data_IF_681536670896
#
_entry.id   IF_681536670896
#
_cell.length_a   1.000
_cell.length_b   1.000
_cell.length_c   1.000
_cell.angle_alpha   90.00
_cell.angle_beta   90.00
_cell.angle_gamma   90.00
#
_symmetry.space_group_name_H-M   'P 1'
#
loop_
_entity.id
_entity.type
_entity.pdbx_description
1 polymer ?
#
# COMPACT_ATOMS: atom_id res chain seq x y z
N UNK A 1 -13.54 62.94 -28.13
CA UNK A 1 -11.83 62.89 -27.67
C UNK A 1 -11.54 62.18 -26.60
N UNK A 2 -11.60 60.80 -26.90
CA UNK A 2 -11.63 59.32 -25.51
C UNK A 2 -10.56 59.37 -26.02
N UNK A 3 -9.63 58.45 -24.66
CA UNK A 3 -9.33 56.99 -24.47
C UNK A 3 -8.28 56.15 -25.42
N UNK A 4 -7.18 55.99 -24.67
CA UNK A 4 -6.81 55.29 -24.79
C UNK A 4 -4.61 55.57 -24.18
N UNK A 5 -4.10 54.85 -23.27
CA UNK A 5 -3.39 53.32 -23.48
C UNK A 5 -3.02 53.04 -22.28
N UNK A 6 -3.01 51.82 -21.62
CA UNK A 6 -1.99 50.86 -21.07
C UNK A 6 -1.02 50.75 -21.42
N UNK A 7 0.42 50.71 -20.55
CA UNK A 7 1.71 49.90 -20.70
C UNK A 7 2.44 49.24 -21.87
N UNK A 8 3.36 49.74 -22.03
CA UNK A 8 4.54 49.21 -22.79
C UNK A 8 5.56 49.14 -22.16
N UNK A 9 6.13 48.19 -22.29
CA UNK A 9 8.22 47.88 -21.88
C UNK A 9 8.32 48.11 -20.40
N UNK A 10 9.03 46.44 -20.30
CA UNK A 10 10.24 46.90 -19.61
C UNK A 10 10.42 45.73 -18.41
N UNK A 11 10.47 44.97 -18.55
CA UNK A 11 10.98 43.97 -17.10
C UNK A 11 12.16 43.11 -18.21
N UNK A 12 13.33 43.13 -18.34
CA UNK A 12 14.65 42.00 -18.46
C UNK A 12 15.53 41.90 -17.32
N UNK A 13 16.14 41.01 -17.10
CA UNK A 13 16.79 40.77 -16.13
C UNK A 13 16.70 40.94 -14.54
N UNK A 14 16.51 40.35 -13.30
CA UNK A 14 17.28 40.21 -12.21
C UNK A 14 18.18 38.44 -12.37
N UNK A 15 19.41 38.72 -12.14
CA UNK A 15 20.03 37.16 -11.79
C UNK A 15 20.17 36.95 -10.09
N UNK A 16 20.60 35.50 -10.50
CA UNK A 16 20.48 34.72 -8.95
C UNK A 16 21.24 35.37 -8.05
N UNK A 17 20.59 35.36 -7.00
CA UNK A 17 21.29 35.17 -5.60
C UNK A 17 20.40 34.75 -4.61
N UNK A 18 20.66 33.28 -4.57
CA UNK A 18 19.75 32.49 -3.29
C UNK A 18 20.96 32.25 -2.13
N UNK A 19 20.75 33.08 -1.24
CA UNK A 19 21.57 33.09 0.16
C UNK A 19 20.99 32.24 1.22
N UNK A 20 21.98 31.21 1.05
CA UNK A 20 21.85 29.86 2.38
C UNK A 20 21.39 30.85 3.65
N UNK A 21 20.27 30.91 4.23
CA UNK A 21 19.90 31.86 5.30
C UNK A 21 19.47 30.53 6.76
N UNK A 22 20.91 29.98 7.79
CA UNK A 22 20.81 29.42 8.44
C UNK A 22 20.01 30.03 9.80
N UNK A 23 19.58 28.94 10.04
CA UNK A 23 19.09 29.13 11.48
C UNK A 23 17.84 29.83 11.85
N UNK A 24 16.77 29.09 12.77
CA UNK A 24 15.99 29.51 13.15
C UNK A 24 14.45 27.99 13.35
N UNK A 25 15.03 27.26 14.16
CA UNK A 25 13.71 26.40 14.98
C UNK A 25 13.03 25.09 14.33
N UNK A 26 13.43 24.24 13.78
CA UNK A 26 12.94 23.28 13.92
C UNK A 26 12.37 23.05 15.30
N UNK A 27 11.38 22.63 15.96
CA UNK A 27 10.67 22.15 16.97
C UNK A 27 11.24 21.36 17.01
N UNK A 28 12.02 20.01 17.88
CA UNK A 28 12.12 18.99 18.49
C UNK A 28 10.53 18.52 18.60
N UNK A 29 9.81 18.05 17.68
CA UNK A 29 8.96 16.75 18.34
C UNK A 29 9.52 15.65 18.71
N UNK A 30 9.99 15.64 20.54
CA UNK A 30 10.90 14.90 21.36
C UNK A 30 10.12 13.36 21.28
N UNK A 31 10.55 11.94 21.23
CA UNK A 31 10.11 11.17 21.25
C UNK A 31 9.56 10.68 22.40
N UNK A 32 9.01 11.83 23.46
CA UNK A 32 7.90 11.40 24.43
C UNK A 32 6.56 12.22 23.43
N UNK A 33 6.64 13.09 22.71
CA UNK A 33 5.53 13.33 22.02
C UNK A 33 5.00 12.22 21.61
N UNK A 34 5.94 11.56 20.40
CA UNK A 34 5.39 10.54 19.89
C UNK A 34 4.91 9.35 20.61
N UNK A 35 5.03 9.11 21.71
CA UNK A 35 4.86 8.12 22.72
C UNK A 35 3.80 8.83 23.20
N UNK A 36 3.47 10.27 23.37
CA UNK A 36 1.74 10.52 24.03
C UNK A 36 1.34 10.42 22.95
N UNK A 37 1.03 10.29 21.78
CA UNK A 37 0.20 10.14 20.90
C UNK A 37 -0.23 8.56 20.36
N UNK A 38 0.73 7.92 20.39
CA UNK A 38 0.65 6.20 20.32
C UNK A 38 -0.11 6.16 21.59
N UNK A 39 0.15 6.66 22.48
CA UNK A 39 -0.80 6.00 24.01
C UNK A 39 -2.36 6.79 24.04
N UNK A 40 -2.34 7.65 23.60
CA UNK A 40 -3.57 8.52 23.07
C UNK A 40 -4.43 7.55 22.20
N UNK A 41 -3.49 7.27 21.00
CA UNK A 41 -4.46 6.63 19.82
C UNK A 41 -4.85 5.19 20.63
N UNK A 42 -4.15 4.35 21.14
CA UNK A 42 -4.18 3.02 22.20
C UNK A 42 -5.54 3.49 22.97
N UNK A 43 -5.42 4.17 23.92
CA UNK A 43 -6.60 4.59 24.63
C UNK A 43 -8.30 5.21 24.34
N UNK A 44 -7.65 5.67 23.25
CA UNK A 44 -9.04 5.91 22.13
C UNK A 44 -9.65 4.54 21.14
N UNK A 45 -9.05 3.66 21.40
CA UNK A 45 -9.54 2.46 20.68
C UNK A 45 -10.30 1.94 21.47
N UNK A 46 -10.10 1.72 22.88
CA UNK A 46 -10.49 1.30 23.98
C UNK A 46 -12.14 0.95 24.15
N UNK A 47 -12.69 2.48 24.49
CA UNK A 47 -13.97 2.33 23.99
C UNK A 47 -14.92 2.17 22.73
N UNK A 48 -14.59 2.41 21.60
CA UNK A 48 -14.37 1.47 20.11
C UNK A 48 -14.29 0.05 20.05
N UNK A 49 -13.23 -0.45 20.78
CA UNK A 49 -13.70 -1.99 20.95
C UNK A 49 -14.48 -2.60 21.81
N UNK A 50 -14.54 -1.38 22.75
CA UNK A 50 -15.81 -2.42 23.84
C UNK A 50 -17.24 -2.29 23.05
N UNK A 51 -17.69 -1.49 22.47
CA UNK A 51 -18.95 -1.62 21.67
C UNK A 51 -18.68 -2.55 20.25
N UNK A 52 -17.82 -2.90 19.81
CA UNK A 52 -17.76 -4.02 19.10
C UNK A 52 -17.87 -5.20 19.33
N UNK A 53 -17.00 -5.35 20.79
CA UNK A 53 -17.28 -6.86 22.05
C UNK A 53 -18.68 -6.84 22.38
N UNK A 54 -19.48 -5.65 22.68
CA UNK A 54 -20.97 -5.77 22.84
C UNK A 54 -21.77 -6.26 22.11
N UNK A 55 -21.65 -5.51 20.68
CA UNK A 55 -22.88 -5.59 19.56
C UNK A 55 -22.40 -7.34 19.15
N UNK A 56 -21.05 -7.54 19.08
CA UNK A 56 -20.56 -9.04 18.85
C UNK A 56 -21.00 -10.16 20.11
N UNK A 57 -21.17 -9.70 20.99
CA UNK A 57 -21.49 -10.02 22.18
C UNK A 57 -20.02 -11.45 22.82
N UNK A 58 -18.90 -10.70 22.13
CA UNK A 58 -17.59 -11.46 22.51
C UNK A 58 -17.23 -11.32 24.03
N UNK A 59 -17.34 -12.08 25.05
CA UNK A 59 -17.02 -11.59 25.71
C UNK A 59 -15.90 -11.67 26.19
N UNK A 60 -14.71 -12.05 25.27
CA UNK A 60 -13.16 -12.50 25.44
C UNK A 60 -12.36 -11.38 25.17
N UNK A 61 -13.25 -10.73 24.01
CA UNK A 61 -12.88 -9.37 23.74
C UNK A 61 -13.35 -8.53 24.67
N UNK A 62 -14.13 -8.47 25.12
CA UNK A 62 -14.64 -7.19 26.04
C UNK A 62 -13.83 -7.40 27.15
N UNK A 63 -13.28 -8.88 27.71
CA UNK A 63 -12.65 -8.56 29.15
C UNK A 63 -11.43 -8.31 28.94
N UNK A 64 -10.60 -8.76 27.57
CA UNK A 64 -9.59 -8.13 27.33
C UNK A 64 -9.01 -6.79 27.22
N UNK A 65 -9.97 -6.12 27.02
CA UNK A 65 -9.73 -4.32 27.44
C UNK A 65 -10.02 -3.60 28.50
N UNK A 66 -10.39 -4.94 29.79
CA UNK A 66 -10.78 -4.10 31.34
C UNK A 66 -9.40 -4.65 32.15
N UNK A 67 -9.48 -3.89 32.87
CA UNK A 67 -8.13 -4.18 33.65
C UNK A 67 -9.04 -5.28 34.61
N UNK A 68 -8.22 -5.95 35.54
CA UNK A 68 -8.06 -7.46 36.00
C UNK A 68 -9.45 -7.04 37.22
N UNK A 69 -9.03 -5.99 37.78
CA UNK A 69 -9.68 -5.28 39.24
C UNK A 69 -11.10 -4.30 38.45
N UNK A 70 -11.16 -4.18 36.89
CA UNK A 70 -12.01 -3.26 37.05
C UNK A 70 -13.32 -2.70 37.57
N UNK A 71 -13.75 -1.99 37.27
CA UNK A 71 -14.98 -1.23 38.22
C UNK A 71 -15.88 -0.70 36.65
N UNK A 72 -17.29 -1.12 36.94
CA UNK A 72 -18.51 -0.99 35.66
C UNK A 72 -19.34 -0.06 36.82
N UNK A 73 -19.15 1.01 36.54
CA UNK A 73 -20.61 1.89 37.56
C UNK A 73 -21.72 1.85 36.66
N UNK A 74 -22.91 1.59 37.12
CA UNK A 74 -24.11 1.20 36.64
C UNK A 74 -24.88 1.74 37.60
N UNK A 75 -24.34 3.19 37.95
CA UNK A 75 -25.39 3.80 39.60
C UNK A 75 -26.89 4.67 38.55
N UNK A 76 -25.67 5.34 37.32
CA UNK A 76 -27.41 5.97 36.55
C UNK A 76 -28.11 4.68 35.89
N UNK A 77 -28.41 3.34 36.35
CA UNK A 77 -29.29 2.78 35.79
C UNK A 77 -29.71 1.99 36.84
N UNK A 78 -30.02 2.41 37.97
CA UNK A 78 -30.06 2.05 38.89
C UNK A 78 -29.38 0.26 39.32
N UNK A 79 -28.45 0.17 39.05
CA UNK A 79 -27.94 -1.07 39.09
C UNK A 79 -26.71 -0.81 40.05
N UNK A 80 -26.42 -1.92 41.21
CA UNK A 80 -25.02 -1.85 42.01
C UNK A 80 -23.75 -1.84 40.85
N UNK A 81 -22.82 -1.00 41.48
CA UNK A 81 -21.20 -1.61 40.86
C UNK A 81 -20.88 -2.54 40.29
N UNK A 82 -20.48 -3.03 39.45
CA UNK A 82 -19.20 -4.50 39.08
C UNK A 82 -18.09 -4.20 39.18
N UNK A 83 -17.21 -5.07 40.60
CA UNK A 83 -15.98 -4.80 40.76
C UNK A 83 -15.04 -6.25 39.91
N UNK A 84 -14.20 -6.38 39.66
CA UNK A 84 -13.42 -7.20 38.66
C UNK A 84 -13.99 -8.09 37.22
N UNK A 85 -12.96 -8.27 36.81
CA UNK A 85 -12.84 -9.39 35.25
C UNK A 85 -14.22 -10.28 35.61
N UNK A 86 -13.81 -11.09 36.67
CA UNK A 86 -15.25 -11.93 36.93
C UNK A 86 -16.71 -12.12 37.02
N UNK A 87 -17.14 -10.63 38.12
CA UNK A 87 -18.07 -9.95 37.78
C UNK A 87 -18.32 -9.70 36.84
N UNK A 88 -17.72 -8.80 35.77
CA UNK A 88 -17.90 -8.31 34.24
C UNK A 88 -18.22 -9.63 33.57
N UNK A 89 -17.68 -10.43 33.27
CA UNK A 89 -17.44 -11.19 32.64
C UNK A 89 -19.79 -12.23 32.98
N UNK A 90 -19.82 -12.37 34.28
CA UNK A 90 -20.86 -12.70 35.02
C UNK A 90 -22.63 -11.70 34.70
N UNK A 91 -22.35 -10.57 34.82
CA UNK A 91 -22.86 -9.08 34.45
C UNK A 91 -23.32 -9.29 33.17
N UNK A 92 -22.20 -9.19 32.11
CA UNK A 92 -22.35 -9.58 30.71
C UNK A 92 -23.40 -9.94 29.94
N UNK A 93 -22.75 -11.82 30.68
CA UNK A 93 -23.33 -13.03 29.89
C UNK A 93 -24.85 -13.30 30.13
N UNK A 94 -25.11 -12.63 32.00
CA UNK A 94 -26.50 -13.12 31.97
C UNK A 94 -27.51 -11.73 31.71
N UNK A 95 -27.05 -10.89 31.49
CA UNK A 95 -27.87 -9.79 32.11
C UNK A 95 -27.45 -8.91 30.35
N UNK A 96 -26.22 -7.76 30.23
CA UNK A 96 -26.62 -7.56 29.24
C UNK A 96 -26.95 -7.94 27.38
N UNK A 97 -25.40 -9.56 27.43
CA UNK A 97 -25.99 -10.18 26.03
C UNK A 97 -27.58 -11.12 26.21
N UNK A 98 -28.10 -10.71 27.15
CA UNK A 98 -29.37 -11.66 26.52
C UNK A 98 -30.62 -10.52 26.86
N UNK A 99 -30.10 -9.15 26.97
CA UNK A 99 -31.24 -8.19 27.16
C UNK A 99 -32.23 -8.29 25.41
N UNK A 100 -30.65 -8.28 24.56
CA UNK A 100 -31.03 -8.12 22.91
C UNK A 100 -30.79 -9.07 22.41
N UNK A 101 -31.29 -9.58 21.15
CA UNK A 101 -30.92 -10.31 19.96
C UNK A 101 -29.35 -9.79 18.92
N UNK A 102 -29.64 -8.85 19.01
CA UNK A 102 -28.53 -7.94 18.44
C UNK A 102 -28.91 -6.28 18.53
N UNK A 103 -27.43 -5.40 18.31
CA UNK A 103 -27.69 -4.68 19.06
C UNK A 103 -26.24 -3.65 17.63
N UNK A 104 -26.82 -2.38 17.68
CA UNK A 104 -25.63 -1.49 16.63
C UNK A 104 -25.44 -0.11 18.27
N UNK A 105 -23.52 0.09 18.31
CA UNK A 105 -23.29 0.97 19.16
C UNK A 105 -22.23 1.49 18.46
N UNK A 106 -22.66 2.95 18.32
CA UNK A 106 -21.82 4.12 17.40
C UNK A 106 -20.80 5.18 18.84
N UNK A 107 -19.68 4.73 18.68
CA UNK A 107 -18.93 5.75 19.88
C UNK A 107 -18.88 6.62 18.92
N UNK A 108 -18.76 8.21 19.47
CA UNK A 108 -18.27 8.93 18.51
C UNK A 108 -17.50 10.02 19.79
N UNK A 109 -16.75 11.10 19.41
CA UNK A 109 -16.13 12.31 19.97
C UNK A 109 -15.51 11.66 21.48
N UNK A 110 -14.75 10.77 21.14
CA UNK A 110 -13.46 10.28 21.78
C UNK A 110 -12.72 11.27 22.18
N UNK A 111 -12.37 11.45 23.97
CA UNK A 111 -11.56 12.67 24.17
C UNK A 111 -10.47 11.81 25.27
N UNK A 112 -9.61 11.82 25.61
CA UNK A 112 -8.32 11.02 26.41
C UNK A 112 -7.52 12.62 26.80
N UNK A 113 -7.10 12.84 28.64
CA UNK A 113 -6.28 13.26 28.85
C UNK A 113 -5.39 12.34 29.86
N UNK A 114 -4.19 12.11 29.19
CA UNK A 114 -3.24 11.05 29.64
C UNK A 114 -2.48 12.21 31.16
N UNK A 115 -2.13 11.04 32.08
CA UNK A 115 -1.45 11.82 32.86
C UNK A 115 -0.06 10.40 33.02
N UNK A 116 0.72 10.21 32.80
CA UNK A 116 2.00 9.25 32.37
C UNK A 116 1.41 7.54 32.44
N UNK A 117 1.01 6.75 33.10
CA UNK A 117 0.45 5.43 33.49
C UNK A 117 -0.91 5.55 33.62
N UNK A 118 -2.02 6.38 33.71
CA UNK A 118 -3.41 6.77 33.95
C UNK A 118 -4.00 7.89 32.93
N UNK A 119 -5.27 7.35 32.70
CA UNK A 119 -5.53 8.29 31.64
C UNK A 119 -7.32 8.92 31.98
N UNK A 120 -7.44 9.44 31.74
CA UNK A 120 -9.44 10.14 31.94
C UNK A 120 -9.84 10.16 30.36
N UNK A 121 -10.97 9.61 30.06
CA UNK A 121 -11.84 9.78 29.11
C UNK A 121 -13.18 10.31 29.28
N UNK A 122 -13.65 10.07 27.91
CA UNK A 122 -15.27 10.16 27.57
C UNK A 122 -15.32 9.97 26.40
N UNK A 123 -16.60 9.47 25.80
CA UNK A 123 -17.02 9.46 24.87
C UNK A 123 -18.79 9.90 24.45
N UNK A 124 -19.36 10.02 23.53
CA UNK A 124 -20.69 9.65 23.20
C UNK A 124 -20.98 8.65 22.35
N UNK A 125 -22.27 7.91 22.96
CA UNK A 125 -22.58 6.44 22.11
C UNK A 125 -24.43 6.69 21.62
N UNK A 126 -24.48 6.24 20.93
CA UNK A 126 -25.83 5.91 19.91
C UNK A 126 -25.75 4.61 20.13
N UNK A 127 -26.59 3.73 21.10
CA UNK A 127 -26.86 2.04 21.05
C UNK A 127 -28.53 1.94 20.70
N UNK A 128 -28.37 0.86 19.54
CA UNK A 128 -29.52 0.59 18.89
C UNK A 128 -29.84 -0.83 19.40
N UNK A 129 -30.46 -1.41 20.35
CA UNK A 129 -31.34 -2.62 20.95
C UNK A 129 -32.25 -3.27 20.31
N UNK A 130 -31.56 -4.24 19.17
CA UNK A 130 -33.11 -5.40 19.04
C UNK A 130 -33.61 -6.41 19.23
N UNK A 131 -34.39 -6.83 19.15
CA UNK A 131 -35.09 -8.22 19.62
C UNK A 131 -35.38 -8.68 20.98
N UNK A 132 -35.71 -7.38 22.20
CA UNK A 132 -35.47 -7.64 23.39
C UNK A 132 -36.75 -8.67 24.48
N UNK A 133 -36.56 -9.49 24.75
CA UNK A 133 -37.45 -9.99 24.69
C UNK A 133 -38.50 -9.78 26.44
N UNK A 134 -37.93 -8.64 26.23
CA UNK A 134 -38.98 -7.60 27.53
C UNK A 134 -39.48 -6.85 26.57
N UNK A 135 -39.51 -6.55 25.45
CA UNK A 135 -40.07 -5.65 24.82
C UNK A 135 -41.51 -6.01 23.89
N UNK A 136 -42.07 -5.28 23.38
CA UNK A 136 -43.31 -5.98 22.12
C UNK A 136 -41.93 -6.23 20.96
N UNK A 137 -42.72 -7.02 20.08
CA UNK A 137 -42.31 -6.97 18.68
C UNK A 137 -42.07 -6.27 17.80
N UNK A 138 -41.08 -6.35 16.94
CA UNK A 138 -40.75 -5.53 16.02
C UNK A 138 -40.74 -4.05 16.62
N UNK A 139 -39.53 -3.75 18.53
CA UNK A 139 -39.63 -2.95 18.88
C UNK A 139 -38.10 -2.55 19.01
N UNK A 140 -37.16 -1.65 18.41
CA UNK A 140 -36.25 -1.16 19.54
C UNK A 140 -35.78 -0.79 20.46
N UNK A 141 -34.97 -0.55 20.62
CA UNK A 141 -34.34 0.06 22.39
C UNK A 141 -33.50 1.10 21.40
N UNK A 142 -33.81 2.74 21.95
CA UNK A 142 -32.90 3.40 21.33
C UNK A 142 -32.31 4.04 22.98
N UNK A 143 -30.97 4.18 23.06
CA UNK A 143 -30.37 4.95 24.21
C UNK A 143 -29.09 5.65 23.79
N UNK A 144 -28.99 6.86 24.09
CA UNK A 144 -27.45 7.88 23.70
C UNK A 144 -27.72 8.53 24.86
N UNK A 145 -25.88 8.67 25.28
CA UNK A 145 -25.82 9.03 26.21
C UNK A 145 -24.03 8.85 26.13
N UNK A 146 -23.53 9.16 27.13
CA UNK A 146 -22.05 9.52 27.22
C UNK A 146 -21.48 8.53 28.34
N UNK A 147 -20.07 7.82 27.68
CA UNK A 147 -19.48 7.16 29.27
C UNK A 147 -18.15 7.80 29.61
N UNK A 148 -17.93 7.38 30.61
CA UNK A 148 -16.59 8.18 31.31
C UNK A 148 -15.89 7.26 31.75
N UNK A 149 -14.59 7.72 31.86
CA UNK A 149 -13.55 6.38 31.53
C UNK A 149 -12.29 6.80 32.50
N UNK A 150 -11.65 5.78 33.07
CA UNK A 150 -10.80 5.78 34.16
C UNK A 150 -9.47 4.95 33.54
N UNK A 151 -8.37 5.06 33.12
CA UNK A 151 -7.89 4.26 31.84
C UNK A 151 -6.33 4.51 32.97
N UNK A 152 -5.62 2.90 32.38
CA UNK A 152 -4.46 2.73 33.64
C UNK A 152 -3.85 1.45 32.61
N UNK A 153 -2.15 1.67 32.60
CA UNK A 153 -1.25 0.71 31.66
C UNK A 153 -1.50 -0.44 32.76
N UNK A 154 -1.59 -1.38 32.51
CA UNK A 154 -1.35 -2.29 33.26
C UNK A 154 -0.88 -3.70 32.02
N UNK A 155 0.65 -4.41 32.52
CA UNK A 155 1.22 -5.09 31.57
C UNK A 155 2.17 -4.68 30.38
N UNK A 156 1.94 -3.49 30.13
CA UNK A 156 2.70 -2.39 28.90
C UNK A 156 1.21 -2.73 28.30
N UNK A 157 0.24 -2.50 28.32
CA UNK A 157 -1.02 -2.44 27.76
C UNK A 157 -1.94 -1.46 28.67
N UNK A 158 -2.81 -0.90 27.51
CA UNK A 158 -3.71 0.10 28.43
C UNK A 158 -5.51 -0.56 28.46
N UNK A 159 -5.69 -0.44 29.69
CA UNK A 159 -7.52 -0.96 30.55
C UNK A 159 -7.64 -0.34 30.73
N UNK A 160 -9.05 -0.25 30.64
CA UNK A 160 -10.02 0.41 31.22
C UNK A 160 -10.63 -0.04 32.63
N UNK A 161 -9.88 1.11 33.90
CA UNK A 161 -9.86 0.64 34.82
C UNK A 161 -11.67 1.25 35.64
N UNK A 162 -11.93 1.97 35.30
CA UNK A 162 -13.54 1.90 35.55
C UNK A 162 -14.39 2.44 34.01
N UNK A 163 -15.18 2.29 34.12
CA UNK A 163 -16.12 2.81 33.00
C UNK A 163 -17.55 3.29 33.91
N UNK A 164 -18.15 4.05 33.90
CA UNK A 164 -19.34 4.63 33.80
C UNK A 164 -20.49 5.37 32.80
N UNK A 165 -21.54 4.69 32.65
CA UNK A 165 -22.50 4.67 31.67
C UNK A 165 -22.98 5.92 32.24
N UNK A 166 -23.84 6.60 31.37
CA UNK A 166 -24.95 8.17 31.78
C UNK A 166 -25.31 8.55 30.97
N UNK A 167 -26.62 7.27 30.35
CA UNK A 167 -27.70 7.59 29.37
C UNK A 167 -28.46 9.03 29.54
N UNK A 168 -28.13 9.77 28.32
CA UNK A 168 -29.22 10.89 28.20
C UNK A 168 -30.79 11.14 27.87
N UNK A 169 -30.83 10.01 27.04
CA UNK A 169 -32.38 9.06 26.69
C UNK A 169 -32.45 8.18 25.94
N UNK A 170 -33.45 7.51 26.56
CA UNK A 170 -33.99 5.87 26.01
C UNK A 170 -35.62 6.25 25.44
N UNK A 171 -35.77 5.34 24.38
CA UNK A 171 -36.79 5.51 24.06
C UNK A 171 -37.28 3.83 23.32
N UNK A 172 -37.85 2.86 23.72
CA UNK A 172 -38.57 1.99 23.05
C UNK A 172 -39.31 2.15 21.70
N UNK A 173 -38.98 1.98 20.33
CA UNK A 173 -39.48 2.73 19.46
C UNK A 173 -39.59 1.59 18.41
N UNK A 174 -41.03 1.92 17.58
CA UNK A 174 -41.21 0.35 16.69
C UNK A 174 -40.10 0.77 14.94
N UNK A 175 -39.86 -0.46 14.66
CA UNK A 175 -39.12 -0.36 13.30
C UNK A 175 -39.50 -1.60 11.88
N UNK A 176 -39.34 -1.74 10.78
CA UNK A 176 -39.37 -1.94 9.78
C UNK A 176 -38.77 -3.55 10.01
N UNK A 177 -39.47 -4.64 10.47
CA UNK A 177 -38.61 -5.77 10.35
C UNK A 177 -37.99 -6.53 8.98
N UNK A 178 -38.32 -5.99 8.28
CA UNK A 178 -38.54 -6.61 6.92
C UNK A 178 -36.55 -5.86 6.17
N UNK A 179 -36.43 -4.30 7.05
CA UNK A 179 -35.51 -3.93 7.15
C UNK A 179 -34.04 -4.36 7.44
N UNK A 180 -34.30 -5.19 8.69
CA UNK A 180 -33.04 -5.46 9.43
C UNK A 180 -32.68 -7.21 8.87
N UNK A 181 -31.68 -6.79 7.88
CA UNK A 181 -30.52 -7.61 7.24
C UNK A 181 -29.86 -8.70 7.75
N UNK A 182 -29.32 -8.44 8.52
CA UNK A 182 -28.51 -9.12 9.59
C UNK A 182 -28.64 -8.45 11.01
N UNK A 183 -28.27 -10.12 11.65
CA UNK A 183 -28.55 -9.70 13.03
C UNK A 183 -27.81 -11.25 13.33
N UNK A 184 -26.20 -10.68 13.76
CA UNK A 184 -25.60 -11.81 14.53
C UNK A 184 -23.75 -11.32 14.06
N UNK A 185 -23.01 -11.78 14.80
CA UNK A 185 -21.48 -11.32 14.57
C UNK A 185 -21.15 -11.25 13.31
N UNK A 186 -20.18 -10.34 12.90
CA UNK A 186 -19.66 -10.30 11.65
C UNK A 186 -19.07 -12.00 11.29
N UNK A 187 -18.91 -12.31 10.00
CA UNK A 187 -18.02 -13.47 9.51
C UNK A 187 -17.10 -13.67 10.67
N UNK A 188 -16.86 -14.46 11.01
CA UNK A 188 -15.10 -14.70 11.66
C UNK A 188 -14.20 -13.87 10.54
N UNK A 189 -13.81 -12.41 10.84
CA UNK A 189 -12.28 -11.89 10.25
C UNK A 189 -11.43 -13.00 10.65
N UNK A 190 -10.19 -13.79 9.44
CA UNK A 190 -9.16 -14.53 10.26
C UNK A 190 -8.35 -13.86 10.71
N UNK A 191 -8.55 -13.82 12.31
CA UNK A 191 -7.77 -13.76 13.19
C UNK A 191 -6.38 -14.90 13.88
N UNK A 192 -6.16 -15.01 12.28
CA UNK A 192 -4.65 -15.56 11.96
C UNK A 192 -3.88 -14.60 12.99
N UNK A 193 -3.80 -14.71 14.27
CA UNK A 193 -2.38 -13.91 15.12
C UNK A 193 -0.84 -14.69 14.21
N UNK A 194 -1.00 -13.38 12.93
CA UNK A 194 0.32 -12.86 12.51
C UNK A 194 1.37 -12.57 13.56
N UNK A 195 2.04 -12.87 13.94
CA UNK A 195 3.44 -12.64 14.73
C UNK A 195 3.74 -11.46 13.73
N UNK A 196 3.60 -10.45 14.71
CA UNK A 196 4.21 -9.00 13.95
C UNK A 196 5.27 -9.17 13.50
N UNK A 197 5.41 -9.46 12.28
CA UNK A 197 7.10 -8.98 11.58
C UNK A 197 7.20 -7.57 11.91
N UNK A 198 8.38 -7.65 12.45
CA UNK A 198 9.45 -6.48 12.87
C UNK A 198 10.07 -6.21 11.58
N UNK A 199 9.72 -4.96 10.98
CA UNK A 199 10.54 -3.99 10.05
C UNK A 199 12.12 -4.41 10.54
N UNK A 200 13.00 -4.61 9.96
CA UNK A 200 14.59 -4.76 9.61
C UNK A 200 15.00 -3.40 10.28
N UNK A 201 16.12 -3.64 11.20
CA UNK A 201 16.75 -2.05 11.21
C UNK A 201 17.61 -1.77 9.37
N UNK A 202 17.76 -0.47 9.50
CA UNK A 202 18.41 -0.15 7.99
C UNK A 202 19.63 -0.39 8.36
N UNK A 203 20.67 -1.18 8.92
CA UNK A 203 21.72 -2.29 9.06
C UNK A 203 21.62 -3.60 8.33
N UNK A 204 20.59 -4.02 8.95
CA UNK A 204 20.17 -5.11 8.54
C UNK A 204 20.11 -5.20 6.61
N UNK A 205 19.12 -4.28 6.32
CA UNK A 205 19.12 -3.82 5.04
C UNK A 205 20.44 -3.37 4.22
N UNK A 206 21.53 -2.92 4.70
CA UNK A 206 22.16 -2.81 3.98
C UNK A 206 23.29 -4.07 3.94
N UNK A 207 23.28 -4.42 5.17
CA UNK A 207 24.22 -5.68 5.19
C UNK A 207 24.08 -6.82 3.99
N UNK A 208 22.72 -6.99 3.12
CA UNK A 208 22.21 -7.57 2.60
C UNK A 208 23.09 -7.55 0.96
N UNK A 209 23.87 -5.75 1.37
CA UNK A 209 24.43 -5.81 0.03
C UNK A 209 25.56 -6.47 -0.50
N UNK A 210 26.41 -6.79 1.09
CA UNK A 210 27.62 -7.23 1.28
C UNK A 210 27.95 -8.55 0.36
N UNK A 211 27.23 -9.00 0.24
CA UNK A 211 27.35 -10.57 -1.11
C UNK A 211 28.01 -10.13 -2.32
N UNK A 212 27.16 -9.07 -2.75
CA UNK A 212 27.78 -8.28 -4.44
C UNK A 212 28.74 -8.35 -4.72
N UNK A 213 30.12 -8.01 -3.48
CA UNK A 213 31.05 -7.82 -3.53
C UNK A 213 31.80 -9.27 -3.98
N UNK A 214 31.22 -10.76 -4.07
CA UNK A 214 31.87 -11.57 -4.34
C UNK A 214 31.91 -11.69 -5.92
N UNK A 215 31.06 -10.91 -6.24
CA UNK A 215 30.74 -10.86 -8.33
C UNK A 215 31.84 -10.46 -8.73
N UNK A 216 32.94 -9.52 -8.26
CA UNK A 216 34.06 -9.31 -8.95
C UNK A 216 35.40 -10.14 -9.57
N UNK A 217 34.75 -11.81 -8.60
CA UNK A 217 35.29 -12.74 -9.14
C UNK A 217 35.39 -13.25 -10.54
N UNK A 218 33.90 -12.76 -11.02
CA UNK A 218 33.13 -13.06 -12.10
C UNK A 218 33.20 -12.30 -13.02
N UNK A 219 34.15 -11.04 -12.92
CA UNK A 219 35.00 -10.14 -13.95
C UNK A 219 35.93 -10.92 -14.49
N UNK A 220 35.84 -10.67 -16.01
CA UNK A 220 36.77 -11.30 -17.02
C UNK A 220 38.31 -11.37 -16.88
N UNK A 221 38.94 -10.52 -15.95
CA UNK A 221 40.10 -9.76 -15.41
C UNK A 221 39.70 -9.33 -13.91
N UNK A 222 39.80 -10.23 -12.84
CA UNK A 222 39.39 -10.07 -11.60
C UNK A 222 40.39 -8.99 -10.43
N UNK A 223 41.66 -8.78 -11.60
CA UNK A 223 42.53 -8.14 -10.76
C UNK A 223 42.57 -6.58 -11.29
N UNK A 224 41.66 -6.76 -12.17
CA UNK A 224 41.78 -4.88 -12.94
C UNK A 224 40.73 -3.92 -11.53
N UNK A 225 41.10 -2.77 -11.57
CA UNK A 225 40.89 -2.21 -10.93
C UNK A 225 39.30 -1.00 -11.46
N UNK A 226 39.64 -1.11 -12.88
CA UNK A 226 38.68 -0.53 -13.56
C UNK A 226 37.36 -1.85 -13.67
N UNK A 227 37.67 -2.66 -14.18
CA UNK A 227 36.55 -3.30 -13.97
C UNK A 227 36.00 -3.61 -12.76
N UNK A 228 36.56 -3.34 -11.31
CA UNK A 228 36.03 -3.56 -10.29
C UNK A 228 35.02 -2.00 -10.07
N UNK A 229 35.55 -1.41 -10.13
CA UNK A 229 34.68 0.35 -10.23
C UNK A 229 33.64 0.34 -11.32
N UNK A 230 33.97 -0.19 -12.78
CA UNK A 230 32.50 -0.35 -13.02
C UNK A 230 31.45 -0.93 -12.77
N UNK A 231 31.63 -2.30 -12.24
CA UNK A 231 30.68 -3.23 -11.53
C UNK A 231 30.50 -2.83 -10.65
N UNK A 232 31.06 -1.97 -9.35
CA UNK A 232 30.36 -1.11 -8.07
C UNK A 232 29.98 -0.22 -9.03
N UNK A 233 29.59 0.87 -9.80
CA UNK A 233 28.41 1.60 -10.48
C UNK A 233 27.75 0.76 -11.18
N UNK A 234 27.68 -0.52 -11.62
CA UNK A 234 26.62 -1.04 -11.65
C UNK A 234 25.74 -1.56 -10.64
N UNK A 235 26.16 -2.07 -9.62
CA UNK A 235 25.24 -2.06 -8.01
C UNK A 235 24.30 -1.18 -7.88
N UNK A 236 25.05 0.19 -8.50
CA UNK A 236 24.50 1.43 -7.83
C UNK A 236 23.25 1.97 -8.96
N UNK A 237 23.13 1.61 -9.92
CA UNK A 237 22.62 1.74 -10.95
C UNK A 237 21.54 0.71 -11.18
N UNK A 238 21.82 -0.52 -10.56
CA UNK A 238 20.26 -1.74 -10.24
C UNK A 238 19.80 -1.56 -9.30
N UNK A 239 20.24 -1.07 -8.21
CA UNK A 239 19.72 -0.08 -6.91
C UNK A 239 18.74 0.69 -7.16
N UNK A 240 19.55 1.63 -8.26
CA UNK A 240 18.33 3.11 -8.44
C UNK A 240 17.52 2.41 -9.66
N UNK A 241 17.19 1.44 -10.81
CA UNK A 241 16.69 0.67 -11.44
C UNK A 241 15.35 -0.09 -10.62
N UNK A 242 15.95 -0.64 -9.75
CA UNK A 242 15.51 -1.59 -8.53
C UNK A 242 14.40 -0.79 -7.73
N UNK A 243 14.67 0.45 -7.04
CA UNK A 243 13.68 0.97 -6.86
C UNK A 243 12.01 1.74 -7.43
N UNK A 244 12.25 1.44 -8.96
CA UNK A 244 11.17 1.68 -9.70
C UNK A 244 10.43 0.07 -9.73
N UNK A 245 11.14 -0.83 -10.07
CA UNK A 245 10.38 -1.90 -9.79
C UNK A 245 10.36 -2.76 -8.86
N UNK A 246 10.22 -2.47 -7.54
CA UNK A 246 9.98 -2.95 -6.70
C UNK A 246 8.74 -1.94 -5.86
N UNK A 247 9.15 -0.58 -6.07
CA UNK A 247 8.08 0.77 -5.33
C UNK A 247 7.26 1.62 -5.69
N UNK A 248 7.61 0.93 -7.29
CA UNK A 248 6.73 2.76 -7.81
C UNK A 248 5.38 2.72 -8.01
N UNK A 249 5.22 1.41 -8.55
CA UNK A 249 3.48 0.96 -8.76
C UNK A 249 3.12 -0.24 -8.29
N UNK A 250 2.63 -1.30 -8.43
CA UNK A 250 1.82 -2.73 -8.30
C UNK A 250 0.83 -2.67 -9.32
N UNK A 251 0.08 -4.31 -9.48
CA UNK A 251 -0.29 -4.21 -10.60
C UNK A 251 -2.13 -3.88 -10.44
N UNK A 252 -2.72 -3.51 -8.77
CA UNK A 252 -3.78 -3.11 -8.90
C UNK A 252 -3.97 -1.44 -9.05
N UNK A 253 -2.58 -0.63 -9.30
CA UNK A 253 -2.23 1.29 -9.31
C UNK A 253 -0.82 0.65 -10.21
N UNK A 254 -1.16 0.21 -11.71
CA UNK A 254 0.10 0.05 -12.27
C UNK A 254 0.61 1.54 -12.60
N UNK A 255 1.30 1.71 -13.10
CA UNK A 255 1.84 3.15 -13.79
C UNK A 255 3.47 2.89 -14.61
N UNK A 256 3.79 3.60 -15.75
CA UNK A 256 5.10 2.90 -16.52
C UNK A 256 6.74 3.59 -15.66
N UNK A 257 7.19 3.03 -15.46
CA UNK A 257 8.51 3.08 -15.35
C UNK A 257 9.44 2.94 -16.05
N UNK A 258 9.94 4.16 -15.98
CA UNK A 258 11.88 3.50 -17.49
C UNK A 258 12.12 2.45 -16.88
N UNK A 259 12.26 1.65 -17.76
CA UNK A 259 13.18 0.34 -17.74
C UNK A 259 15.05 0.54 -17.90
N UNK A 260 14.70 0.57 -19.21
CA UNK A 260 16.36 0.90 -19.43
C UNK A 260 16.19 2.13 -20.92
N UNK A 261 17.58 2.75 -20.48
CA UNK A 261 17.51 4.13 -21.48
C UNK A 261 19.19 4.19 -21.37
N UNK A 262 19.25 5.50 -21.31
CA UNK A 262 20.78 6.49 -21.26
C UNK A 262 21.66 6.29 -19.90
N UNK A 263 20.50 6.36 -18.75
CA UNK A 263 21.11 6.14 -17.12
C UNK A 263 20.89 4.65 -16.78
N UNK A 264 20.00 3.81 -17.15
CA UNK A 264 19.97 2.59 -16.90
C UNK A 264 20.23 1.46 -18.02
N UNK A 265 21.64 1.08 -17.86
CA UNK A 265 22.28 0.25 -19.00
C UNK A 265 22.82 -0.95 -18.63
N UNK A 266 21.48 -1.33 -19.34
CA UNK A 266 22.01 -3.14 -18.90
C UNK A 266 21.56 -3.87 -20.65
N UNK A 267 23.00 -3.55 -21.73
CA UNK A 267 23.22 -3.97 -23.05
C UNK A 267 21.43 -3.14 -23.57
N UNK A 268 21.00 -2.09 -23.41
CA UNK A 268 19.84 -1.58 -24.20
C UNK A 268 20.51 -1.35 -25.64
N UNK A 269 18.95 -1.94 -26.30
CA UNK A 269 19.91 -1.03 -27.62
C UNK A 269 19.25 0.52 -27.68
N UNK A 270 20.49 1.12 -27.70
CA UNK A 270 20.55 2.64 -28.02
C UNK A 270 19.70 2.99 -28.45
N UNK A 271 18.68 2.77 -29.51
CA UNK A 271 17.81 3.63 -30.20
C UNK A 271 16.38 3.69 -29.76
N UNK A 272 16.25 2.70 -28.55
CA UNK A 272 15.26 2.04 -27.90
C UNK A 272 14.77 2.83 -26.75
N UNK A 273 13.57 3.66 -25.93
CA UNK A 273 13.09 3.51 -24.68
C UNK A 273 12.40 2.68 -24.38
N UNK A 274 12.75 2.18 -22.77
CA UNK A 274 11.82 1.33 -22.56
C UNK A 274 10.97 1.68 -21.43
N UNK A 275 9.72 1.74 -21.46
CA UNK A 275 8.47 1.30 -20.65
C UNK A 275 8.24 0.15 -19.70
N UNK A 276 8.23 0.18 -18.36
CA UNK A 276 7.39 -1.26 -17.86
C UNK A 276 6.13 -0.90 -16.83
N UNK A 277 5.46 -1.62 -16.57
CA UNK A 277 4.59 -1.53 -15.89
C UNK A 277 3.95 -3.03 -15.25
N UNK A 278 3.72 -2.89 -13.58
CA UNK A 278 3.47 -4.57 -13.01
C UNK A 278 2.04 -5.15 -13.61
N UNK A 279 1.81 -5.53 -13.82
CA UNK A 279 0.43 -6.61 -13.95
C UNK A 279 0.02 -7.67 -13.32
N UNK A 280 -1.25 -8.22 -12.72
CA UNK A 280 -1.68 -9.28 -12.39
C UNK A 280 -2.33 -9.55 -13.85
N UNK A 281 -2.36 -11.27 -14.01
CA UNK A 281 -2.80 -12.24 -14.89
C UNK A 281 -4.74 -12.20 -15.25
N UNK A 282 -4.82 -11.85 -13.78
CA UNK A 282 -6.37 -11.58 -13.49
C UNK A 282 -6.94 -10.51 -14.01
N UNK A 283 -6.14 -9.85 -13.81
CA UNK A 283 -6.57 -8.30 -14.41
C UNK A 283 -7.02 -7.91 -15.56
N UNK A 284 -8.08 -6.84 -15.44
CA UNK A 284 -7.98 -5.98 -16.62
C UNK A 284 -7.46 -4.23 -17.07
N UNK A 285 -6.91 -4.98 -18.10
CA UNK A 285 -5.87 -3.23 -18.05
C UNK A 285 -6.34 -1.96 -19.31
N UNK A 286 -6.48 -0.90 -18.88
CA UNK A 286 -6.53 -0.22 -19.83
C UNK A 286 -5.34 0.87 -20.56
N UNK A 287 -5.01 0.83 -21.79
CA UNK A 287 -3.65 1.53 -22.36
C UNK A 287 -4.19 2.65 -22.83
N UNK A 288 -4.45 4.01 -22.45
CA UNK A 288 -4.39 5.08 -23.59
C UNK A 288 -3.15 6.16 -23.83
N UNK A 289 -3.28 6.88 -25.05
CA UNK A 289 -2.43 7.53 -24.85
C UNK A 289 -2.47 8.24 -26.43
N UNK A 290 -1.28 8.60 -27.07
CA UNK A 290 -0.73 9.26 -28.34
C UNK A 290 0.45 8.30 -28.86
N UNK A 291 0.17 7.84 -30.00
CA UNK A 291 1.27 6.73 -30.40
C UNK A 291 2.34 7.81 -30.80
N UNK A 292 2.35 8.60 -31.07
CA UNK A 292 3.63 9.43 -30.99
C UNK A 292 4.42 9.31 -32.58
N UNK A 293 5.58 9.49 -32.55
CA UNK A 293 6.29 9.17 -34.35
C UNK A 293 7.56 8.71 -34.55
N UNK A 294 7.74 7.46 -33.37
CA UNK A 294 8.69 6.74 -33.27
C UNK A 294 8.50 5.50 -34.26
N UNK A 295 9.42 4.84 -34.69
CA UNK A 295 9.16 4.05 -36.04
C UNK A 295 8.97 2.66 -35.49
N UNK A 296 8.93 2.11 -34.49
CA UNK A 296 8.25 1.31 -33.67
C UNK A 296 7.86 1.49 -32.46
N UNK A 297 6.52 0.99 -31.98
CA UNK A 297 6.19 0.83 -30.73
C UNK A 297 5.83 -0.05 -30.26
N UNK A 298 6.62 -0.70 -29.32
CA UNK A 298 6.21 -2.84 -29.28
C UNK A 298 5.61 -3.10 -28.01
N UNK A 299 4.40 -3.52 -27.60
CA UNK A 299 4.26 -3.96 -26.46
C UNK A 299 4.25 -5.46 -26.20
N UNK A 300 5.04 -5.80 -25.15
CA UNK A 300 5.49 -7.31 -24.74
C UNK A 300 4.62 -7.25 -23.06
N UNK A 301 4.19 -8.86 -23.35
CA UNK A 301 4.01 -8.89 -21.75
C UNK A 301 5.23 -10.30 -21.55
N UNK A 302 5.20 -10.34 -20.38
CA UNK A 302 5.86 -11.58 -19.85
C UNK A 302 5.86 -12.17 -18.23
N UNK A 303 6.65 -12.50 -17.60
CA UNK A 303 7.04 -12.85 -16.49
C UNK A 303 8.44 -13.00 -15.78
N UNK A 304 8.97 -12.73 -14.74
CA UNK A 304 10.37 -13.27 -14.29
C UNK A 304 11.45 -11.86 -15.45
N UNK A 305 10.50 -10.53 -14.89
CA UNK A 305 11.40 -9.46 -15.76
C UNK A 305 13.22 -9.53 -15.19
N UNK A 306 14.02 -9.58 -16.15
CA UNK A 306 15.56 -9.87 -15.54
C UNK A 306 16.05 -9.04 -14.39
N UNK A 307 16.34 -10.31 -13.39
CA UNK A 307 16.77 -9.88 -12.23
C UNK A 307 16.22 -10.58 -11.52
N UNK A 308 14.95 -9.58 -11.54
CA UNK A 308 13.80 -9.81 -10.39
C UNK A 308 13.03 -11.58 -9.91
N UNK A 309 13.65 -12.44 -10.63
CA UNK A 309 13.81 -13.58 -9.81
C UNK A 309 14.98 -14.33 -10.52
N UNK A 310 15.15 -16.08 -9.75
CA UNK A 310 16.40 -16.87 -10.34
C UNK A 310 15.80 -17.30 -11.47
N UNK A 311 14.61 -17.53 -11.71
CA UNK A 311 14.11 -18.68 -13.07
C UNK A 311 14.81 -17.29 -14.06
N UNK A 312 14.45 -18.02 -15.21
CA UNK A 312 14.24 -17.42 -16.70
C UNK A 312 12.91 -16.76 -16.60
N UNK A 313 12.89 -15.32 -17.61
CA UNK A 313 12.26 -15.03 -17.84
C UNK A 313 11.37 -15.66 -19.11
N UNK A 314 9.85 -15.51 -19.17
CA UNK A 314 8.93 -15.72 -20.37
C UNK A 314 8.32 -14.80 -20.72
N UNK A 315 8.37 -14.73 -22.41
CA UNK A 315 7.74 -13.59 -23.09
C UNK A 315 6.57 -14.13 -23.80
N UNK A 316 4.99 -13.55 -23.22
CA UNK A 316 4.10 -14.08 -23.80
C UNK A 316 3.09 -13.89 -24.87
N UNK A 317 3.14 -11.98 -24.92
CA UNK A 317 2.75 -11.83 -26.59
C UNK A 317 3.59 -10.82 -26.42
N UNK A 318 3.42 -10.20 -28.07
CA UNK A 318 4.32 -9.12 -28.87
C UNK A 318 3.26 -8.86 -29.56
N UNK A 319 3.61 -7.32 -30.18
CA UNK A 319 2.65 -6.82 -30.80
C UNK A 319 2.73 -5.04 -31.38
N UNK A 320 2.69 -4.68 -32.48
CA UNK A 320 3.16 -3.59 -32.55
C UNK A 320 2.23 -2.64 -32.64
N UNK A 321 2.19 -1.43 -32.21
CA UNK A 321 0.79 -0.31 -32.60
C UNK A 321 0.60 0.17 -33.23
N UNK A 322 1.27 0.12 -34.35
CA UNK A 322 0.52 -0.02 -36.02
C UNK A 322 -0.13 -1.24 -36.19
N UNK A 323 -0.78 -2.29 -35.44
CA UNK A 323 -1.74 -2.96 -35.63
C UNK A 323 -2.81 -2.75 -35.01
N UNK A 324 -2.88 -1.56 -34.18
CA UNK A 324 -4.17 -0.99 -33.22
C UNK A 324 -4.96 -0.03 -34.22
N UNK A 325 -5.60 0.25 -34.41
CA UNK A 325 -7.11 0.95 -34.76
C UNK A 325 -7.13 2.22 -34.15
N UNK A 326 -5.98 2.95 -34.49
CA UNK A 326 -5.65 4.19 -33.96
C UNK A 326 -6.79 5.32 -34.11
N UNK A 327 -7.01 6.29 -33.18
CA UNK A 327 -7.67 7.51 -33.60
C UNK A 327 -6.78 8.83 -34.54
N UNK A 328 -7.81 9.41 -34.98
CA UNK A 328 -7.18 10.55 -36.18
C UNK A 328 -5.87 11.31 -36.08
N UNK A 329 -5.75 11.14 -34.65
CA UNK A 329 -4.24 12.13 -34.55
C UNK A 329 -3.43 11.23 -33.40
N UNK A 330 -3.92 9.35 -33.96
CA UNK A 330 -2.74 8.88 -33.74
C UNK A 330 -3.04 8.34 -32.10
N UNK A 331 -4.68 8.56 -31.57
CA UNK A 331 -5.26 8.43 -30.18
C UNK A 331 -4.81 6.66 -30.36
N UNK A 332 -4.04 6.07 -28.83
CA UNK A 332 -4.51 4.52 -28.72
C UNK A 332 -5.34 4.78 -27.54
N UNK A 333 -6.50 3.16 -27.33
CA UNK A 333 -7.32 3.13 -26.66
C UNK A 333 -7.36 1.60 -26.38
N UNK A 334 -6.22 0.83 -25.79
CA UNK A 334 -6.55 -0.39 -25.83
C UNK A 334 -6.64 -1.31 -24.22
N UNK A 335 -7.38 -2.30 -24.55
CA UNK A 335 -7.58 -3.39 -23.07
C UNK A 335 -7.15 -4.39 -23.53
N UNK A 336 -6.44 -4.61 -22.47
CA UNK A 336 -5.66 -6.08 -21.97
C UNK A 336 -5.73 -7.22 -20.74
N UNK A 337 -6.40 -7.75 -21.21
CA UNK A 337 -6.87 -8.46 -20.59
C UNK A 337 -7.13 -10.32 -20.56
N UNK A 338 -7.06 -11.28 -19.91
CA UNK A 338 -7.49 -12.49 -20.11
C UNK A 338 -8.87 -12.92 -21.48
N UNK A 339 -10.15 -12.20 -20.67
CA UNK A 339 -10.95 -12.06 -21.68
C UNK A 339 -11.31 -10.97 -22.20
N UNK A 340 -12.15 -10.98 -23.37
CA UNK A 340 -12.61 -8.92 -23.80
C UNK A 340 -13.76 -9.19 -22.82
N UNK A 341 -13.67 -7.82 -22.35
CA UNK A 341 -14.74 -7.27 -21.62
C UNK A 341 -16.14 -7.26 -22.48
N UNK A 342 -17.09 -7.59 -22.20
CA UNK A 342 -18.65 -7.10 -22.42
C UNK A 342 -19.02 -6.25 -22.91
N UNK A 343 -19.23 -5.52 -24.20
CA UNK A 343 -19.61 -4.68 -24.71
C UNK A 343 -18.23 -3.83 -25.17
N UNK A 344 -16.90 -4.52 -24.91
CA UNK A 344 -15.91 -3.64 -25.59
C UNK A 344 -15.62 -3.74 -26.66
N UNK A 345 -15.81 -2.62 -27.64
CA UNK A 345 -15.77 -2.29 -29.33
C UNK A 345 -14.33 -2.01 -29.84
N UNK A 346 -13.51 -1.71 -28.93
CA UNK A 346 -11.99 -1.40 -29.10
C UNK A 346 -10.93 -2.16 -28.98
N UNK A 347 -9.78 -1.63 -29.37
CA UNK A 347 -8.25 -2.85 -29.04
C UNK A 347 -8.26 -3.65 -28.46
N UNK A 348 -8.34 -4.44 -28.40
CA UNK A 348 -8.12 -5.53 -26.92
C UNK A 348 -7.03 -6.35 -27.76
N UNK A 349 -6.24 -6.73 -26.45
CA UNK A 349 -5.23 -7.94 -26.84
C UNK A 349 -5.11 -8.81 -25.18
N UNK A 350 -4.87 -10.22 -25.54
CA UNK A 350 -4.98 -11.31 -24.38
C UNK A 350 -3.98 -11.01 -23.35
N UNK A 351 -4.35 -11.26 -22.25
CA UNK A 351 -3.53 -11.38 -21.36
C UNK A 351 -3.08 -12.86 -20.78
N UNK A 352 -2.03 -12.96 -21.01
CA UNK A 352 -1.35 -14.67 -19.95
C UNK A 352 -1.71 -14.54 -19.11
N UNK A 353 -1.87 -15.82 -18.69
CA UNK A 353 -2.42 -16.36 -17.00
C UNK A 353 -1.06 -16.17 -16.31
N UNK A 354 0.36 -16.78 -16.78
CA UNK A 354 1.24 -15.84 -16.45
C UNK A 354 2.02 -14.44 -16.28
N UNK A 355 1.64 -13.59 -16.88
CA UNK A 355 1.40 -12.69 -17.06
C UNK A 355 1.80 -11.17 -15.96
N UNK A 356 3.08 -11.35 -15.55
CA UNK A 356 3.31 -9.87 -14.70
C UNK A 356 3.65 -8.32 -14.95
N UNK A 357 4.17 -8.30 -16.12
CA UNK A 357 4.36 -6.89 -16.73
C UNK A 357 3.93 -6.95 -17.86
N UNK A 358 3.97 -5.59 -18.47
CA UNK A 358 3.74 -4.75 -19.67
C UNK A 358 5.04 -4.29 -20.08
N UNK A 359 5.68 -4.74 -21.11
CA UNK A 359 6.91 -3.49 -21.48
C UNK A 359 6.89 -2.88 -22.48
N UNK A 360 6.96 -1.67 -22.75
CA UNK A 360 7.24 -0.83 -24.08
C UNK A 360 7.71 -0.45 -24.34
N UNK A 361 8.43 -0.87 -25.99
CA UNK A 361 9.66 -0.10 -26.45
C UNK A 361 9.46 0.49 -27.70
N UNK A 362 10.18 1.64 -27.80
CA UNK A 362 9.90 3.10 -28.22
C UNK A 362 11.01 3.10 -29.04
N UNK A 363 11.22 2.66 -30.34
CA UNK A 363 12.63 2.55 -31.25
C UNK A 363 12.30 3.46 -32.08
N UNK A 364 13.31 4.60 -31.72
CA UNK A 364 13.84 6.05 -32.21
C UNK A 364 14.77 6.21 -33.82
N UNK A 365 14.53 6.58 -35.01
CA UNK A 365 15.46 6.12 -35.90
C UNK A 365 16.31 7.56 -36.30
N UNK A 366 15.36 8.22 -35.99
CA UNK A 366 15.78 10.44 -35.87
C UNK A 366 15.79 10.98 -34.78
N UNK A 367 16.38 10.46 -33.73
CA UNK A 367 16.73 11.05 -32.12
C UNK A 367 16.57 12.74 -32.20
N UNK A 368 15.75 12.94 -31.30
CA UNK A 368 15.24 14.50 -31.40
C UNK A 368 14.45 15.51 -32.25
N UNK A 369 13.97 14.24 -33.25
CA UNK A 369 13.28 14.76 -34.52
C UNK A 369 11.48 14.16 -34.40
N UNK A 370 12.02 12.78 -34.28
CA UNK A 370 10.96 11.63 -33.47
C UNK A 370 10.58 12.14 -32.06
N UNK A 371 8.76 11.57 -31.69
CA UNK A 371 8.46 11.44 -30.82
C UNK A 371 8.03 10.68 -30.13
N UNK A 372 8.86 10.24 -28.91
CA UNK A 372 7.84 9.39 -27.97
C UNK A 372 6.40 9.52 -28.00
N UNK A 373 5.87 8.06 -27.88
CA UNK A 373 4.55 7.72 -27.56
C UNK A 373 3.96 8.37 -25.98
N UNK A 374 3.22 8.80 -25.45
CA UNK A 374 2.23 9.35 -24.35
C UNK A 374 1.63 8.24 -23.66
N UNK A 375 1.82 7.27 -22.88
CA UNK A 375 0.70 6.34 -22.80
C UNK A 375 0.62 6.64 -21.30
N UNK A 376 -0.77 6.02 -20.89
CA UNK A 376 -0.95 5.86 -19.74
C UNK A 376 -1.39 4.48 -19.33
N UNK A 377 -1.26 4.19 -18.14
CA UNK A 377 -2.02 2.35 -18.16
C UNK A 377 -2.97 2.40 -16.69
N UNK A 378 -3.62 1.98 -16.74
CA UNK A 378 -4.90 1.85 -15.27
C UNK A 378 -5.09 0.16 -15.03
N UNK A 379 -5.65 -0.07 -14.01
CA UNK A 379 -6.49 -1.87 -13.67
C UNK A 379 -8.14 -0.62 -13.65
N UNK A 380 -8.58 -1.02 -14.63
CA UNK A 380 -10.61 -1.35 -14.60
C UNK A 380 -10.67 -1.38 -13.29
N UNK A 381 -11.59 -0.50 -12.64
CA UNK A 381 -12.42 -0.82 -11.40
C UNK A 381 -11.78 -0.76 -9.96
N UNK A 382 -9.93 -0.35 -10.21
CA UNK A 382 -9.56 -0.59 -8.95
C UNK A 382 -9.55 1.04 -8.14
N UNK A 383 -9.92 0.99 -7.04
CA UNK A 383 -9.79 2.03 -5.96
C UNK A 383 -8.86 3.26 -6.89
N UNK A 384 -9.60 4.52 -6.14
CA UNK A 384 -8.60 5.90 -7.13
C UNK A 384 -7.27 5.94 -6.85
N UNK A 385 -7.02 5.39 -5.15
CA UNK A 385 -6.26 6.43 -4.19
C UNK A 385 -5.42 4.54 -4.17
N UNK A 386 -3.96 4.16 -4.48
CA UNK A 386 -2.76 3.32 -4.15
C UNK A 386 -2.75 3.62 -2.71
N UNK A 387 -2.80 2.60 -2.07
CA UNK A 387 -2.49 2.38 -0.55
C UNK A 387 -0.99 2.27 -0.32
N UNK A 388 -0.84 3.34 0.96
CA UNK A 388 0.72 2.93 1.24
C UNK A 388 0.97 1.54 1.75
N UNK A 389 2.00 0.86 1.14
CA UNK A 389 2.48 -0.38 1.24
C UNK A 389 2.89 -0.68 3.30
N UNK A 390 2.69 -1.79 3.72
CA UNK A 390 2.70 -1.93 4.80
C UNK A 390 3.99 -2.55 5.26
N UNK A 391 4.69 -2.41 6.89
CA UNK A 391 5.74 -2.43 6.72
C UNK A 391 6.13 -4.35 6.56
N UNK A 392 5.29 -4.83 6.47
CA UNK A 392 5.71 -6.62 5.97
C UNK A 392 6.24 -6.62 4.42
N UNK A 393 5.07 -5.78 3.88
CA UNK A 393 5.12 -5.36 2.21
C UNK A 393 6.69 -4.18 1.80
N UNK A 394 7.08 -3.72 2.80
CA UNK A 394 8.04 -2.86 2.83
C UNK A 394 9.26 -3.22 2.89
N UNK A 395 9.15 -4.58 3.84
CA UNK A 395 10.41 -5.03 4.34
C UNK A 395 10.67 -6.62 3.35
N UNK A 396 9.77 -6.92 2.65
CA UNK A 396 9.75 -7.81 1.70
C UNK A 396 10.59 -7.42 0.43
N UNK A 397 10.24 -5.91 -0.35
CA UNK A 397 10.70 -5.91 -0.97
C UNK A 397 12.00 -5.21 -1.23
N UNK A 398 12.75 -4.78 0.39
CA UNK A 398 13.56 -4.36 0.48
C UNK A 398 14.40 -5.11 0.95
N UNK A 399 14.11 -6.62 1.13
CA UNK A 399 15.27 -8.00 1.01
C UNK A 399 14.87 -8.28 -0.46
N UNK A 400 14.07 -8.08 -1.53
CA UNK A 400 14.06 -8.49 -2.74
C UNK A 400 15.34 -7.67 -3.75
N UNK A 401 15.05 -6.61 -3.62
CA UNK A 401 15.97 -5.27 -4.07
C UNK A 401 17.01 -5.72 -3.73
N UNK A 402 17.59 -5.11 -1.92
CA UNK A 402 18.58 -5.39 -1.94
C UNK A 402 19.88 -6.45 -1.61
N UNK A 403 18.90 -7.15 -1.25
CA UNK A 403 19.78 -9.13 -1.29
C UNK A 403 19.28 -9.63 -2.21
N UNK A 404 18.86 -9.17 -3.11
CA UNK A 404 18.40 -10.41 -4.56
C UNK A 404 18.90 -9.33 -5.73
N UNK A 405 18.06 -8.55 -5.75
CA UNK A 405 17.92 -8.03 -7.69
C UNK A 405 19.12 -7.16 -7.59
N UNK A 406 19.89 -6.61 -6.98
CA UNK A 406 21.02 -5.66 -7.36
C UNK A 406 22.58 -6.62 -7.53
N UNK A 407 22.27 -7.82 -6.77
CA UNK A 407 23.63 -8.91 -7.14
C UNK A 407 23.19 -9.75 -8.38
N UNK A 408 21.63 -10.22 -8.36
CA UNK A 408 21.52 -10.99 -9.42
C UNK A 408 21.50 -10.94 -10.77
N UNK A 409 21.09 -9.81 -11.02
CA UNK A 409 20.60 -9.01 -12.45
C UNK A 409 22.76 -8.88 -13.26
N UNK A 410 23.53 -8.19 -12.59
CA UNK A 410 24.87 -8.23 -12.55
C UNK A 410 25.14 -9.45 -12.90
N UNK A 411 25.01 -10.59 -11.98
CA UNK A 411 25.58 -11.87 -12.00
C UNK A 411 24.92 -12.56 -13.63
N UNK A 412 23.79 -12.59 -13.50
CA UNK A 412 23.52 -13.21 -14.59
C UNK A 412 23.85 -13.05 -16.34
N UNK A 413 24.53 -11.55 -16.40
CA UNK A 413 25.18 -10.89 -17.59
C UNK A 413 26.78 -11.43 -17.62
N UNK A 414 26.88 -11.37 -16.53
CA UNK A 414 28.64 -11.66 -15.75
C UNK A 414 28.78 -13.10 -16.52
N UNK A 415 27.83 -14.08 -16.08
CA UNK A 415 27.97 -15.46 -16.19
C UNK A 415 27.62 -15.90 -17.87
N UNK A 416 26.79 -14.79 -18.79
CA UNK A 416 26.53 -15.28 -19.82
C UNK A 416 27.31 -14.73 -20.72
N UNK A 417 28.19 -13.23 -20.43
CA UNK A 417 29.37 -13.08 -20.81
C UNK A 417 31.07 -14.41 -20.51
N UNK A 418 30.75 -14.96 -19.45
CA UNK A 418 32.04 -15.72 -19.57
C UNK A 418 31.63 -17.08 -20.13
N UNK A 419 30.00 -17.02 -20.03
CA UNK A 419 29.85 -18.91 -20.81
C UNK A 419 30.52 -18.47 -22.45
N UNK A 420 30.33 -17.63 -22.97
CA UNK A 420 30.34 -17.02 -24.27
C UNK A 420 32.07 -16.91 -24.51
N UNK A 421 32.83 -16.40 -23.50
CA UNK A 421 34.36 -16.31 -23.48
C UNK A 421 34.75 -18.18 -23.16
N UNK A 422 34.35 -18.45 -22.02
CA UNK A 422 34.53 -20.09 -22.62
C UNK A 422 34.36 -21.40 -23.84
N UNK A 423 33.26 -20.49 -24.22
CA UNK A 423 33.34 -21.24 -25.77
C UNK A 423 34.31 -20.84 -26.96
N UNK A 424 34.68 -19.50 -26.63
CA UNK A 424 35.98 -18.89 -27.50
C UNK A 424 35.33 -17.95 -28.31
N UNK A 425 33.85 -17.36 -28.22
CA UNK A 425 34.07 -16.30 -28.78
C UNK A 425 34.33 -14.82 -28.43
N UNK A 426 35.88 -14.55 -28.89
CA UNK A 426 36.21 -13.43 -28.96
C UNK A 426 36.73 -12.68 -30.59
N UNK A 427 36.44 -11.36 -30.84
CA UNK A 427 35.96 -10.84 -31.95
C UNK A 427 34.58 -11.77 -32.87
N UNK A 428 34.05 -12.87 -32.59
CA UNK A 428 33.11 -13.32 -32.83
C UNK A 428 31.54 -13.05 -33.21
N UNK A 429 31.00 -13.29 -34.00
CA UNK A 429 29.25 -12.97 -34.42
C UNK A 429 28.59 -14.72 -33.90
N UNK A 430 28.17 -14.82 -32.94
CA UNK A 430 27.30 -15.70 -32.77
C UNK A 430 24.90 -15.39 -32.65
N UNK A 431 24.61 -16.11 -33.80
CA UNK A 431 23.31 -16.21 -33.35
C UNK A 431 22.68 -16.88 -31.87
N UNK A 432 22.22 -16.45 -31.26
CA UNK A 432 21.84 -16.09 -29.74
C UNK A 432 19.90 -16.16 -30.06
N UNK A 433 19.60 -17.65 -29.83
CA UNK A 433 18.17 -17.55 -29.26
C UNK A 433 18.10 -17.72 -27.58
N UNK A 434 17.83 -16.59 -26.93
CA UNK A 434 17.49 -16.38 -25.73
C UNK A 434 16.34 -16.88 -25.07
N UNK A 435 15.64 -17.87 -25.29
CA UNK A 435 14.04 -18.54 -25.24
C UNK A 435 13.53 -17.28 -25.51
#
# INVERSE_FOLDING_TARGET
MAVTNRIRDGFTSLAAAVLLGAGGVAAEEHPASVALELARAEIARLPVAYAWAVDHKDIDALLAIFATDAAYDLSAYGFPDVHGQAALRKFFLESVFQSERCSFSSISNVRIELDGARATGGDYFIHFGYGSPKLAADTRLHVEGQHFYEFRLERDQWKIARMTGHPTFERAEPFDAQGLKHCGAAPAAATERREPMTLGSWSDYVDLLRPADELTALTFDPASDELRAELYRQFLMNLSLGYFLYFQSTPEHPEWAPFLNSVFRLQPNPDDTYLLAPVAADGVYRITGERGSVRLLTFLTGRNMMGMSDEPGENYGYFDADELQLGPQGEIDLIVSAERPAGWTGDWRPLHAGSEFIMVRQRAYDWGREREASLAIERVGAAPLKPRPTAAETDQRMRALLGGFTARLSRKWLEFQNAALRRGLVNQLELTDMG
#
